data_IF_693785545272
#
_entry.id   IF_693785545272
#
_cell.length_a   1.000
_cell.length_b   1.000
_cell.length_c   1.000
_cell.angle_alpha   90.00
_cell.angle_beta   90.00
_cell.angle_gamma   90.00
#
_symmetry.space_group_name_H-M   'P 1'
#
loop_
_entity.id
_entity.type
_entity.pdbx_description
1 polymer ?
#
# COMPACT_ATOMS: atom_id res chain seq x y z
N UNK A 1 13.91 7.60 58.52
CA UNK A 1 12.57 8.56 57.47
C UNK A 1 13.16 8.44 56.03
N UNK A 2 12.32 8.02 55.39
CA UNK A 2 12.34 8.41 53.97
C UNK A 2 11.48 9.50 53.29
N UNK A 3 12.32 10.74 52.93
CA UNK A 3 11.86 11.86 52.22
C UNK A 3 11.27 11.52 51.02
N UNK A 4 10.39 11.20 50.80
CA UNK A 4 9.53 10.93 49.36
C UNK A 4 9.81 12.22 48.56
N UNK A 5 10.49 12.96 47.65
CA UNK A 5 10.62 13.82 46.80
C UNK A 5 9.47 13.92 46.21
N UNK A 6 8.60 14.78 45.78
CA UNK A 6 7.32 14.95 44.84
C UNK A 6 7.88 15.70 44.03
N UNK A 7 7.45 15.69 42.69
CA UNK A 7 7.41 16.22 41.58
C UNK A 7 7.71 17.86 41.50
N UNK A 8 8.31 18.76 41.01
CA UNK A 8 7.97 19.95 40.86
C UNK A 8 6.95 20.40 39.67
N UNK A 9 6.29 21.33 40.09
CA UNK A 9 5.41 21.85 39.11
C UNK A 9 5.90 22.20 37.61
N UNK A 10 6.78 22.58 37.48
CA UNK A 10 8.33 22.93 36.55
C UNK A 10 9.13 21.83 35.95
N UNK A 11 9.30 20.54 36.54
CA UNK A 11 9.83 19.77 35.95
C UNK A 11 8.26 18.92 35.54
N UNK A 12 7.06 18.73 35.62
CA UNK A 12 6.33 18.33 35.28
C UNK A 12 5.81 19.14 33.70
N UNK A 13 6.12 20.56 33.84
CA UNK A 13 6.27 21.59 32.61
C UNK A 13 6.89 21.09 31.49
N UNK A 14 7.77 20.54 31.72
CA UNK A 14 9.43 20.75 30.91
C UNK A 14 9.25 19.22 30.07
N UNK A 15 8.64 18.04 30.84
CA UNK A 15 8.98 16.44 30.47
C UNK A 15 7.39 17.20 29.43
N UNK A 16 6.40 17.27 29.79
CA UNK A 16 5.31 17.49 28.66
C UNK A 16 5.43 18.19 27.64
N UNK A 17 6.16 19.28 27.27
CA UNK A 17 6.73 19.62 26.45
C UNK A 17 7.69 19.26 25.62
N UNK A 18 8.34 18.46 26.32
CA UNK A 18 9.58 17.76 25.26
C UNK A 18 8.80 16.07 24.68
N UNK A 19 7.47 15.78 25.55
CA UNK A 19 7.14 14.93 24.80
C UNK A 19 5.58 15.08 23.69
N UNK A 20 5.67 16.21 23.79
CA UNK A 20 4.68 17.05 22.85
C UNK A 20 5.51 17.10 21.48
N UNK A 21 6.91 18.03 21.39
CA UNK A 21 7.56 18.02 20.50
C UNK A 21 7.77 17.06 19.98
N UNK A 22 8.78 15.79 20.78
CA UNK A 22 8.49 14.33 20.38
C UNK A 22 7.52 14.07 19.53
N UNK A 23 6.32 13.95 20.24
CA UNK A 23 4.98 13.47 19.61
C UNK A 23 4.68 13.96 18.14
N UNK A 24 5.00 15.37 18.18
CA UNK A 24 4.73 15.85 16.48
C UNK A 24 5.64 15.18 15.55
N UNK A 25 6.68 15.08 15.90
CA UNK A 25 7.49 14.29 14.90
C UNK A 25 7.12 12.93 14.68
N UNK A 26 7.27 12.16 15.99
CA UNK A 26 6.96 10.49 15.62
C UNK A 26 5.61 10.10 14.97
N UNK A 27 4.23 11.29 14.98
CA UNK A 27 3.28 10.51 14.93
C UNK A 27 2.90 10.35 13.27
N UNK A 28 3.30 11.78 12.31
CA UNK A 28 3.53 11.41 11.16
C UNK A 28 4.03 10.30 10.45
N UNK A 29 5.34 10.38 11.26
CA UNK A 29 6.14 9.20 10.63
C UNK A 29 6.05 7.70 10.63
N UNK A 30 4.94 7.46 11.59
CA UNK A 30 4.65 6.50 11.87
C UNK A 30 3.56 6.12 10.68
N UNK A 31 2.72 6.85 11.25
CA UNK A 31 1.38 7.08 9.62
C UNK A 31 1.87 6.40 8.46
N UNK A 32 3.20 7.19 7.84
CA UNK A 32 3.65 6.63 6.61
C UNK A 32 4.55 5.22 7.16
N UNK A 33 4.63 4.95 8.00
CA UNK A 33 5.53 3.74 7.69
C UNK A 33 4.02 2.72 7.92
N UNK A 34 2.70 2.47 8.74
CA UNK A 34 1.64 1.48 8.50
C UNK A 34 1.07 1.94 7.10
N UNK A 35 1.34 2.66 6.75
CA UNK A 35 0.74 2.85 5.72
C UNK A 35 1.11 1.87 4.01
N UNK A 36 2.77 2.11 4.21
CA UNK A 36 3.60 0.95 3.53
C UNK A 36 3.66 -0.25 3.74
N UNK A 37 3.19 -0.55 5.31
CA UNK A 37 2.84 -1.79 5.14
C UNK A 37 1.33 -2.27 4.61
N UNK A 38 0.70 -0.96 4.33
CA UNK A 38 -0.63 -2.01 4.29
C UNK A 38 -0.14 -1.75 2.40
N UNK A 39 0.12 -1.14 2.05
CA UNK A 39 0.86 -1.08 0.50
C UNK A 39 1.92 -2.16 0.25
N UNK A 40 1.80 -2.82 0.99
CA UNK A 40 2.87 -4.56 0.87
C UNK A 40 2.00 -5.37 0.11
N UNK A 41 0.62 -5.41 0.77
CA UNK A 41 -0.54 -6.31 0.29
C UNK A 41 -0.64 -6.31 -1.12
N UNK A 42 -0.92 -5.47 -1.81
CA UNK A 42 -1.68 -4.68 -3.10
C UNK A 42 0.41 -5.46 -3.53
N UNK A 43 1.37 -5.12 -3.52
CA UNK A 43 2.35 -5.43 -4.43
C UNK A 43 2.55 -7.22 -4.22
N UNK A 44 2.43 -7.68 -3.02
CA UNK A 44 2.42 -9.54 -2.84
C UNK A 44 1.22 -9.74 -3.81
N UNK A 45 0.10 -9.25 -3.55
CA UNK A 45 -0.82 -9.83 -4.25
C UNK A 45 -1.08 -10.04 -5.83
N UNK A 46 -0.30 -8.43 -6.36
CA UNK A 46 0.09 -8.92 -7.80
C UNK A 46 1.22 -9.80 -8.25
N UNK A 47 2.24 -10.07 -7.30
CA UNK A 47 3.27 -10.36 -7.90
C UNK A 47 2.92 -11.61 -7.51
N UNK A 48 1.62 -12.63 -6.69
CA UNK A 48 1.44 -13.97 -7.19
C UNK A 48 0.74 -14.30 -8.29
N UNK A 49 -0.10 -12.99 -8.72
CA UNK A 49 -1.17 -13.18 -9.46
C UNK A 49 -0.41 -13.17 -10.81
N UNK A 50 0.84 -12.40 -11.11
CA UNK A 50 1.83 -12.23 -12.44
C UNK A 50 2.36 -14.13 -12.32
N UNK A 51 2.85 -14.22 -10.86
CA UNK A 51 3.53 -16.15 -11.47
C UNK A 51 2.13 -17.14 -11.41
N UNK A 52 1.18 -16.99 -11.12
CA UNK A 52 0.19 -17.41 -11.55
C UNK A 52 -0.23 -17.55 -13.25
N UNK A 53 0.04 -16.61 -13.72
CA UNK A 53 -0.28 -16.60 -14.98
C UNK A 53 0.93 -17.04 -16.01
N UNK A 54 2.00 -16.63 -15.47
CA UNK A 54 3.23 -17.14 -15.86
C UNK A 54 3.29 -18.69 -15.66
N UNK A 55 2.80 -19.32 -14.83
CA UNK A 55 2.11 -20.91 -15.11
C UNK A 55 1.51 -21.02 -16.12
N UNK A 56 0.48 -20.44 -15.65
CA UNK A 56 -0.89 -20.99 -16.83
C UNK A 56 -0.51 -20.81 -17.93
N UNK A 57 0.45 -19.70 -18.29
CA UNK A 57 0.89 -19.60 -19.93
C UNK A 57 1.85 -21.00 -20.28
N UNK A 58 2.53 -21.21 -19.45
CA UNK A 58 3.14 -22.82 -19.61
C UNK A 58 2.77 -24.23 -20.33
N UNK A 59 1.34 -24.16 -19.53
CA UNK A 59 0.40 -25.11 -19.81
C UNK A 59 -0.36 -24.22 -20.72
N UNK A 60 -1.20 -23.54 -20.97
CA UNK A 60 -2.21 -23.47 -21.94
C UNK A 60 -1.66 -22.14 -23.09
N UNK A 61 -0.42 -21.98 -23.38
CA UNK A 61 0.23 -20.91 -24.39
C UNK A 61 -0.31 -19.82 -24.37
N UNK A 62 -1.59 -19.40 -23.51
CA UNK A 62 -2.18 -18.22 -23.76
C UNK A 62 -2.59 -18.15 -22.11
N UNK A 63 -2.99 -16.04 -22.02
CA UNK A 63 -3.26 -15.45 -20.41
C UNK A 63 -4.56 -15.60 -20.64
N UNK A 64 -5.41 -16.08 -21.56
CA UNK A 64 -6.57 -16.70 -21.64
C UNK A 64 -7.58 -17.16 -20.63
N UNK A 65 -8.34 -16.99 -19.85
CA UNK A 65 -8.97 -17.70 -18.96
C UNK A 65 -8.01 -17.88 -17.27
N UNK A 66 -6.76 -16.95 -17.16
CA UNK A 66 -6.09 -17.26 -16.01
C UNK A 66 -7.44 -17.42 -14.83
N UNK A 67 -7.17 -17.99 -14.12
CA UNK A 67 -7.91 -18.14 -12.58
C UNK A 67 -6.93 -16.70 -11.45
N UNK A 68 -7.78 -16.07 -11.18
CA UNK A 68 -7.49 -14.85 -10.27
C UNK A 68 -6.52 -15.73 -8.68
N UNK A 69 -5.17 -15.65 -8.42
CA UNK A 69 -4.96 -16.35 -7.18
C UNK A 69 -5.76 -16.26 -6.03
N UNK A 70 -6.30 -16.91 -4.85
CA UNK A 70 -6.20 -17.03 -3.87
C UNK A 70 -5.31 -16.25 -2.66
N UNK A 71 -5.71 -15.41 -2.67
CA UNK A 71 -4.85 -13.97 -1.93
C UNK A 71 -5.69 -13.22 -0.43
N UNK A 72 -4.83 -13.03 0.55
CA UNK A 72 -5.47 -11.42 1.59
C UNK A 72 -5.71 -10.91 0.81
N UNK A 73 -6.86 -10.06 1.67
CA UNK A 73 -7.89 -9.12 0.72
C UNK A 73 -8.66 -8.18 2.00
N UNK A 74 -7.42 -7.60 2.63
CA UNK A 74 -7.65 -6.88 3.85
C UNK A 74 -7.60 -5.42 3.82
N UNK A 75 -6.77 -4.86 2.89
CA UNK A 75 -6.69 -3.66 2.33
C UNK A 75 -7.06 -3.43 1.13
N UNK A 76 -6.36 -4.97 0.10
CA UNK A 76 -6.73 -4.36 -1.23
C UNK A 76 -7.50 -5.92 -1.60
N UNK A 77 -8.67 -5.55 -2.67
CA UNK A 77 -9.35 -6.06 -3.31
C UNK A 77 -8.40 -7.63 -3.98
N UNK A 78 -8.74 -8.77 -4.51
CA UNK A 78 -8.22 -9.86 -5.18
C UNK A 78 -8.04 -9.05 -6.48
N UNK A 79 -6.58 -9.50 -6.85
CA UNK A 79 -6.43 -9.08 -8.46
C UNK A 79 -7.28 -9.49 -9.62
N UNK A 80 -7.95 -8.11 -10.27
CA UNK A 80 -8.75 -8.96 -11.83
C UNK A 80 -7.89 -9.16 -12.63
N UNK A 81 -8.21 -9.47 -13.40
CA UNK A 81 -7.48 -10.01 -14.57
C UNK A 81 -8.10 -8.80 -15.83
N UNK A 82 -7.45 -8.57 -16.46
CA UNK A 82 -7.70 -7.66 -17.74
C UNK A 82 -6.97 -7.44 -18.92
N UNK A 83 -7.97 -7.36 -20.22
CA UNK A 83 -6.80 -7.28 -21.10
C UNK A 83 -5.98 -8.24 -21.77
N UNK A 84 -6.56 -9.56 -21.21
CA UNK A 84 -5.93 -11.02 -21.33
C UNK A 84 -6.00 -11.85 -23.09
N UNK A 85 -5.22 -11.94 -23.48
CA UNK A 85 -5.13 -12.45 -24.83
C UNK A 85 -4.16 -13.76 -24.82
N UNK A 86 -3.65 -13.82 -26.14
CA UNK A 86 -2.67 -14.92 -26.36
C UNK A 86 -1.10 -14.61 -25.44
N UNK A 87 -0.85 -13.57 -25.72
CA UNK A 87 0.33 -12.88 -25.24
C UNK A 87 0.26 -11.82 -23.93
N UNK A 88 -0.47 -11.65 -23.76
CA UNK A 88 -0.84 -9.76 -22.99
C UNK A 88 -1.88 -10.23 -22.16
N UNK A 89 -1.51 -9.79 -21.02
CA UNK A 89 -2.26 -9.41 -19.61
C UNK A 89 -2.17 -8.03 -19.01
N UNK A 90 -3.38 -7.92 -18.10
CA UNK A 90 -3.18 -6.91 -17.17
C UNK A 90 -3.72 -7.27 -15.92
N UNK A 91 -3.06 -7.16 -14.39
CA UNK A 91 -3.58 -7.56 -13.18
C UNK A 91 -4.06 -6.16 -12.77
N UNK A 92 -4.76 -5.84 -11.84
CA UNK A 92 -4.98 -4.84 -11.45
C UNK A 92 -6.12 -5.03 -9.87
N UNK A 93 -5.37 -4.31 -8.64
CA UNK A 93 -5.60 -4.42 -7.34
C UNK A 93 -6.24 -2.85 -6.72
N UNK A 94 -7.49 -3.28 -6.32
CA UNK A 94 -8.08 -1.47 -5.86
C UNK A 94 -7.73 -1.29 -4.05
N UNK A 95 -7.82 -0.63 -3.79
CA UNK A 95 -7.86 -0.65 -2.15
C UNK A 95 -9.47 -0.37 -2.16
N UNK A 96 -9.77 -1.21 -1.15
CA UNK A 96 -10.96 -1.50 -0.43
C UNK A 96 -11.60 0.20 0.01
N UNK A 97 -12.97 0.06 -0.27
CA UNK A 97 -13.61 0.99 -0.19
C UNK A 97 -14.08 0.81 0.99
N UNK A 98 -13.95 1.92 2.15
CA UNK A 98 -14.45 2.85 3.35
C UNK A 98 -12.05 2.22 4.30
N UNK A 99 -11.73 1.76 3.34
CA UNK A 99 -10.62 2.05 4.19
C UNK A 99 -9.29 3.25 4.11
N UNK A 100 -8.42 2.87 4.79
CA UNK A 100 -7.09 3.94 4.30
C UNK A 100 -6.39 3.80 3.07
N UNK A 101 -6.75 2.74 2.06
CA UNK A 101 -6.15 2.79 1.03
C UNK A 101 -6.91 2.76 -0.67
N UNK A 102 -8.38 3.38 0.38
CA UNK A 102 -9.73 3.55 -0.67
C UNK A 102 -9.16 4.54 -2.00
N UNK A 103 -9.31 4.35 -3.11
CA UNK A 103 -8.87 5.11 -4.58
C UNK A 103 -7.32 4.77 -4.86
N UNK A 104 -6.23 3.94 -4.15
CA UNK A 104 -5.42 3.40 -4.33
C UNK A 104 -5.65 2.49 -5.41
N UNK A 105 -5.05 2.21 -6.52
CA UNK A 105 -5.23 1.39 -7.74
C UNK A 105 -3.35 0.72 -8.20
N UNK A 106 -3.65 -0.25 -7.79
CA UNK A 106 -2.15 -0.60 -8.97
C UNK A 106 -2.06 -1.93 -9.97
N UNK A 107 -1.46 -1.74 -10.86
CA UNK A 107 -1.28 -2.94 -11.96
C UNK A 107 -0.07 -3.55 -12.20
N UNK A 108 0.15 -4.99 -12.68
CA UNK A 108 1.21 -5.08 -13.37
C UNK A 108 0.77 -5.91 -15.03
N UNK A 109 1.43 -5.87 -15.78
CA UNK A 109 1.14 -6.34 -17.14
C UNK A 109 2.69 -7.64 -17.04
N UNK A 110 2.05 -8.24 -18.72
CA UNK A 110 3.55 -9.30 -18.80
C UNK A 110 4.80 -8.57 -18.96
N UNK A 111 4.94 -7.91 -19.58
CA UNK A 111 6.34 -7.20 -18.90
C UNK A 111 6.87 -6.50 -17.78
N UNK A 112 5.95 -7.20 -16.95
CA UNK A 112 6.70 -6.26 -15.67
C UNK A 112 6.27 -4.86 -15.82
N UNK A 113 5.50 -3.97 -16.39
CA UNK A 113 5.37 -2.51 -16.23
C UNK A 113 4.77 -2.44 -14.95
N UNK A 114 4.85 -2.08 -14.35
CA UNK A 114 4.37 -1.24 -12.93
C UNK A 114 3.80 -0.05 -13.10
N UNK A 115 2.67 0.25 -12.91
CA UNK A 115 1.77 1.34 -12.65
C UNK A 115 0.97 1.68 -11.34
N UNK A 116 0.59 2.67 -11.19
CA UNK A 116 0.08 3.06 -9.83
C UNK A 116 -0.85 4.54 -10.44
N UNK A 117 -1.89 4.18 -9.72
CA UNK A 117 -3.48 5.28 -9.73
C UNK A 117 -4.19 5.99 -8.52
N UNK A 118 -3.78 7.17 -8.06
CA UNK A 118 -4.56 7.60 -7.07
C UNK A 118 -5.67 8.30 -7.34
N UNK A 119 -7.23 8.08 -7.01
CA UNK A 119 -8.25 8.47 -7.29
C UNK A 119 -9.12 9.39 -5.93
N UNK A 120 -9.88 9.95 -5.91
CA UNK A 120 -11.03 10.11 -5.21
C UNK A 120 -10.32 10.38 -3.50
N UNK A 121 -10.65 9.61 -2.33
CA UNK A 121 -10.19 9.86 -1.05
C UNK A 121 -8.50 9.59 -0.61
N UNK A 122 -7.99 8.62 -1.71
CA UNK A 122 -6.24 8.89 -2.06
C UNK A 122 -5.97 10.09 -2.23
N UNK A 123 -6.04 10.70 -3.67
CA UNK A 123 -5.90 12.00 -4.41
C UNK A 123 -6.34 12.72 -2.81
N UNK A 124 -6.95 13.00 -2.03
CA UNK A 124 -7.66 14.27 -1.32
C UNK A 124 -6.41 14.26 -0.69
N UNK A 125 -5.82 12.78 0.09
CA UNK A 125 -4.84 12.66 0.76
C UNK A 125 -3.78 13.05 0.98
N UNK A 126 -3.45 13.40 -0.60
CA UNK A 126 -2.07 13.75 -1.26
C UNK A 126 -1.35 12.76 -1.62
N UNK A 127 -1.77 11.38 -2.42
CA UNK A 127 -1.05 10.51 -3.03
C UNK A 127 -1.54 11.09 -4.64
N UNK A 128 -0.67 10.73 -5.39
CA UNK A 128 -0.54 10.90 -6.95
C UNK A 128 0.07 9.39 -7.53
N UNK A 129 -0.77 9.16 -8.12
CA UNK A 129 -0.01 8.03 -8.88
C UNK A 129 1.29 8.03 -9.84
N UNK A 130 1.58 6.93 -10.46
CA UNK A 130 3.14 6.74 -11.01
C UNK A 130 2.72 6.23 -12.29
N UNK A 131 3.16 6.27 -13.44
CA UNK A 131 3.13 5.37 -14.89
C UNK A 131 4.15 4.78 -14.86
N UNK A 132 5.08 4.08 -13.91
CA UNK A 132 6.21 3.62 -14.30
C UNK A 132 6.50 2.67 -13.19
N UNK A 133 5.73 2.85 -12.15
CA UNK A 133 6.49 2.50 -10.74
C UNK A 133 5.30 2.01 -9.81
N UNK A 134 5.32 1.07 -8.63
CA UNK A 134 4.55 0.93 -7.16
C UNK A 134 4.87 2.20 -6.36
N UNK A 135 3.77 2.78 -6.40
CA UNK A 135 4.32 4.41 -5.45
C UNK A 135 4.40 3.70 -4.05
N UNK A 136 5.23 4.39 -3.16
CA UNK A 136 5.69 3.70 -1.53
C UNK A 136 5.40 5.31 -0.94
N UNK A 137 5.37 6.70 -1.43
CA UNK A 137 5.02 7.22 -0.90
C UNK A 137 3.95 8.20 -1.53
N UNK A 138 3.66 9.35 -0.87
CA UNK A 138 2.99 10.63 -1.80
C UNK A 138 3.59 11.03 -2.35
N UNK A 139 2.62 11.84 -3.39
CA UNK A 139 3.24 12.66 -4.64
C UNK A 139 4.13 11.73 -5.62
N UNK A 140 3.51 10.96 -5.33
CA UNK A 140 3.93 9.33 -6.98
C UNK A 140 5.30 9.29 -6.32
N UNK A 141 6.16 9.26 -5.21
CA UNK A 141 7.21 8.58 -5.17
C UNK A 141 6.76 6.84 -4.94
N UNK A 142 7.84 6.31 -5.60
CA UNK A 142 8.65 4.78 -5.80
C UNK A 142 9.73 4.26 -4.73
#
# INVERSE_FOLDING_TARGET
MNKSGGFTLIELLITVAIVGILAAIALPAYNQYVMRGKLTEAYSNLLAARIQAEQWYQDARAYTGVPSPAVSAKYFGAPILSNAAATTYTWTVNGIAGSDVEGLSFTIDQNNTRTSTATGPAAAKGWAGNATCWIVRKNGGC
#
